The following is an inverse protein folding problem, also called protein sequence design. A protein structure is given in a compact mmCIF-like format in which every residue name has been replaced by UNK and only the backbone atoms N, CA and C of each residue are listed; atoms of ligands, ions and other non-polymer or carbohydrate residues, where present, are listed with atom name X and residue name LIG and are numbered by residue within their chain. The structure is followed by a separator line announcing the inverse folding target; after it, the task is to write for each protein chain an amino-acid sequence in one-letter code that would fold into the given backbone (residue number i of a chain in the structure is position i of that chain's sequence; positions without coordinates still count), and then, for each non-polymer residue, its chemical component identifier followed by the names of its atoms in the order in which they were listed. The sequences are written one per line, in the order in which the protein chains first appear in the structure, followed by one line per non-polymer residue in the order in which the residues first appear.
data_IF_392775206778
#
_entry.id   IF_392775206778
#
_cell.length_a   1.000
_cell.length_b   1.000
_cell.length_c   1.000
_cell.angle_alpha   90.00
_cell.angle_beta   90.00
_cell.angle_gamma   90.00
#
_symmetry.space_group_name_H-M   'P 1'
#
loop_
_entity.id
_entity.type
_entity.pdbx_description
1 polymer ?
#
# COMPACT_ATOMS: atom_id res chain seq x y z
N UNK A 1 13.43 -0.85 -27.22
CA UNK A 1 13.11 -1.06 -26.63
C UNK A 1 13.28 -1.52 -25.02
N UNK A 2 14.04 -0.94 -23.99
CA UNK A 2 14.03 -1.98 -23.00
C UNK A 2 12.93 -2.68 -21.96
N UNK A 3 12.88 -3.78 -22.67
CA UNK A 3 11.68 -4.83 -21.71
C UNK A 3 12.34 -4.68 -20.49
N UNK A 4 11.54 -3.81 -19.67
CA UNK A 4 11.56 -4.48 -17.81
C UNK A 4 11.27 -5.55 -17.38
N UNK A 5 11.97 -6.26 -17.81
CA UNK A 5 11.98 -7.79 -17.22
C UNK A 5 11.30 -7.80 -15.72
N UNK A 6 10.47 -7.78 -15.65
CA UNK A 6 9.54 -7.93 -14.11
C UNK A 6 10.17 -9.56 -13.42
N UNK A 7 10.84 -9.86 -13.93
CA UNK A 7 11.33 -11.12 -13.87
C UNK A 7 12.09 -11.07 -12.70
N UNK A 8 12.77 -10.00 -12.41
CA UNK A 8 14.26 -9.57 -11.50
C UNK A 8 13.70 -9.34 -9.92
N UNK A 9 12.61 -8.98 -9.66
CA UNK A 9 12.27 -8.37 -8.45
C UNK A 9 11.53 -9.38 -7.65
N UNK A 10 12.24 -9.84 -6.78
CA UNK A 10 11.61 -10.75 -5.59
C UNK A 10 10.06 -10.31 -5.13
N UNK A 11 9.49 -11.47 -5.39
CA UNK A 11 7.67 -11.12 -4.23
C UNK A 11 8.25 -9.92 -3.42
N UNK A 12 8.84 -10.31 -2.76
CA UNK A 12 9.14 -9.78 -1.28
C UNK A 12 9.48 -8.32 -1.92
N UNK A 13 9.99 -7.90 -2.85
CA UNK A 13 10.62 -6.57 -3.07
C UNK A 13 9.25 -5.93 -3.51
N UNK A 14 8.24 -6.49 -4.57
CA UNK A 14 7.06 -5.93 -4.93
C UNK A 14 5.77 -5.41 -3.53
N UNK A 15 6.15 -6.21 -2.72
CA UNK A 15 5.15 -5.99 -1.23
C UNK A 15 6.08 -4.45 -0.71
N UNK A 16 6.86 -4.65 -0.52
CA UNK A 16 8.03 -3.65 0.27
C UNK A 16 7.90 -2.10 -0.69
N UNK A 17 7.94 -2.44 -2.48
CA UNK A 17 7.95 -1.50 -3.13
C UNK A 17 6.46 -0.41 -3.01
N UNK A 18 5.20 -1.52 -3.41
CA UNK A 18 3.71 -1.02 -3.28
C UNK A 18 4.03 -0.29 -2.06
N UNK A 19 3.88 -1.02 -1.14
CA UNK A 19 3.63 -0.68 0.58
C UNK A 19 4.38 0.88 0.63
N UNK A 20 5.83 1.08 0.34
CA UNK A 20 6.23 1.89 0.72
C UNK A 20 5.86 3.11 -0.60
N UNK A 21 5.48 3.02 -1.30
CA UNK A 21 4.84 3.95 -2.73
C UNK A 21 3.56 4.55 -1.84
N UNK A 22 2.80 3.24 -1.24
CA UNK A 22 1.40 3.88 -0.64
C UNK A 22 1.59 4.36 0.29
N UNK A 23 2.65 4.45 1.41
CA UNK A 23 2.67 4.96 2.55
C UNK A 23 2.91 6.46 2.15
N UNK A 24 3.90 6.46 1.34
CA UNK A 24 4.37 8.07 0.72
C UNK A 24 3.54 9.09 0.93
N UNK A 25 2.40 8.19 -0.32
CA UNK A 25 0.72 8.94 -0.51
C UNK A 25 -0.13 8.93 0.59
N UNK A 26 -0.31 7.79 1.48
CA UNK A 26 -1.40 7.81 2.55
C UNK A 26 -1.51 8.71 3.92
N UNK A 27 -0.08 8.42 4.13
CA UNK A 27 0.99 8.68 5.51
C UNK A 27 0.29 10.31 5.31
N UNK A 28 0.99 11.18 5.00
CA UNK A 28 0.96 13.21 4.94
C UNK A 28 -0.63 12.98 4.98
N UNK A 29 -1.36 12.29 3.92
CA UNK A 29 -3.01 12.61 4.22
C UNK A 29 -3.56 12.46 5.61
N UNK A 30 -3.74 10.95 6.08
CA UNK A 30 -3.74 11.00 7.31
C UNK A 30 -3.23 11.74 8.64
N UNK A 31 -1.64 12.13 8.47
CA UNK A 31 -1.27 12.75 9.34
C UNK A 31 -2.10 14.10 9.67
N UNK A 32 -2.39 14.53 8.54
CA UNK A 32 -3.12 16.10 8.28
C UNK A 32 -4.62 15.96 8.84
N UNK A 33 -4.88 14.81 8.48
CA UNK A 33 -6.45 14.66 9.42
C UNK A 33 -6.16 14.12 11.20
N UNK A 34 -5.10 14.13 11.03
CA UNK A 34 -4.77 13.45 12.81
C UNK A 34 -4.75 15.01 13.50
N UNK A 35 -3.54 16.10 12.88
CA UNK A 35 -3.40 17.13 13.38
C UNK A 35 -4.89 18.38 13.06
N UNK A 36 -5.62 18.27 12.37
CA UNK A 36 -6.98 18.95 11.95
C UNK A 36 -7.64 18.23 13.28
N UNK A 37 -7.74 16.87 13.38
CA UNK A 37 -8.51 16.51 14.33
C UNK A 37 -8.00 17.15 15.83
N UNK A 38 -6.69 16.97 15.72
CA UNK A 38 -6.13 17.74 16.95
C UNK A 38 -6.20 18.75 17.43
N UNK A 39 -6.39 19.71 16.69
CA UNK A 39 -6.86 21.15 16.76
C UNK A 39 -8.16 21.48 17.30
N UNK A 40 -9.30 20.27 17.02
CA UNK A 40 -10.60 20.51 17.30
C UNK A 40 -11.14 20.13 16.08
N UNK A 41 -10.74 20.23 14.79
CA UNK A 41 -11.68 19.91 13.63
C UNK A 41 -12.19 18.09 13.93
N UNK A 42 -12.91 18.01 13.53
CA UNK A 42 -14.30 16.84 13.29
C UNK A 42 -13.81 15.56 12.31
N UNK A 43 -12.95 15.28 11.99
CA UNK A 43 -12.28 14.39 11.56
C UNK A 43 -11.74 13.12 11.55
N UNK A 44 -11.95 12.65 13.07
CA UNK A 44 -11.67 11.55 14.19
C UNK A 44 -12.80 10.92 14.62
N UNK A 45 -13.31 9.57 14.48
CA UNK A 45 -14.75 9.61 15.21
C UNK A 45 -14.04 7.78 15.96
N UNK A 46 -14.39 7.78 17.26
CA UNK A 46 -14.40 6.72 17.47
C UNK A 46 -16.07 6.45 18.91
N UNK A 47 -16.83 5.39 18.28
CA UNK A 47 -18.37 5.52 18.96
C UNK A 47 -18.74 6.49 18.82
N UNK A 48 -19.02 7.03 17.68
CA UNK A 48 -19.88 8.14 17.27
C UNK A 48 -19.50 9.58 17.97
N UNK A 49 -19.04 9.56 18.28
CA UNK A 49 -17.93 11.06 19.31
C UNK A 49 -16.65 11.52 18.37
N UNK A 50 -16.57 12.87 18.38
CA UNK A 50 -15.08 12.99 17.65
C UNK A 50 -14.52 13.13 18.79
N UNK A 51 -13.20 12.19 18.21
CA UNK A 51 -11.65 12.50 19.38
C UNK A 51 -11.21 14.04 18.70
N UNK A 52 -10.44 14.10 19.58
CA UNK A 52 -9.85 15.64 19.70
C UNK A 52 -8.24 15.85 20.24
N UNK A 53 -7.58 16.59 20.06
CA UNK A 53 -5.98 16.38 20.93
C UNK A 53 -5.31 15.10 20.56
N UNK A 54 -4.14 15.19 21.18
CA UNK A 54 -3.17 13.60 21.03
C UNK A 54 -3.57 12.51 20.52
N UNK A 55 -4.92 11.50 20.91
CA UNK A 55 -5.34 10.50 20.79
C UNK A 55 -5.70 10.99 19.03
N UNK A 56 -6.37 11.73 18.73
CA UNK A 56 -6.86 11.51 17.10
C UNK A 56 -5.65 11.65 16.68
N UNK A 57 -4.21 12.50 16.69
CA UNK A 57 -2.69 12.35 16.09
C UNK A 57 -2.44 10.98 15.93
N UNK A 58 -2.47 10.07 17.26
CA UNK A 58 -2.22 8.78 17.18
C UNK A 58 -2.70 8.25 16.25
N UNK A 59 -4.56 7.98 16.30
CA UNK A 59 -5.33 7.53 15.72
C UNK A 59 -5.04 7.83 13.99
N UNK A 60 -5.05 8.62 13.58
CA UNK A 60 -4.85 9.06 12.25
C UNK A 60 -3.05 7.89 11.87
N UNK A 61 -2.52 7.68 12.65
CA UNK A 61 -0.46 8.09 12.60
C UNK A 61 -1.18 6.25 12.39
N UNK A 62 -1.37 5.44 13.17
CA UNK A 62 -1.78 4.45 13.18
C UNK A 62 -2.71 3.73 11.57
N UNK A 63 -3.67 4.86 11.63
CA UNK A 63 -4.59 4.31 10.05
C UNK A 63 -3.36 4.69 8.97
N UNK A 64 -2.52 5.54 9.16
CA UNK A 64 -1.87 6.00 7.78
C UNK A 64 -1.00 5.02 7.96
N UNK A 65 -0.41 4.27 8.43
CA UNK A 65 0.62 3.11 8.45
C UNK A 65 0.45 1.87 8.12
N UNK A 66 -1.35 1.68 8.53
CA UNK A 66 -2.02 0.20 8.18
C UNK A 66 -2.63 0.36 7.01
N UNK A 67 -3.20 1.42 6.23
CA UNK A 67 -3.98 1.19 4.96
C UNK A 67 -3.30 0.83 3.91
N UNK A 68 -1.68 1.78 3.77
CA UNK A 68 -0.75 0.77 2.71
C UNK A 68 -0.97 -0.77 2.80
N UNK A 69 -0.95 -1.45 3.71
CA UNK A 69 -0.78 -2.86 3.54
C UNK A 69 -1.29 -3.85 2.69
N UNK A 70 -3.03 -2.82 2.63
CA UNK A 70 -4.35 -3.40 1.71
C UNK A 70 -3.98 -3.81 0.22
N UNK A 71 -3.56 -2.56 -0.60
CA UNK A 71 -3.10 -2.37 -1.59
C UNK A 71 -2.06 -3.21 -1.92
N UNK A 72 -0.66 -3.08 -1.35
CA UNK A 72 0.28 -3.43 -1.00
C UNK A 72 0.09 -5.06 -1.42
N UNK A 73 -0.78 -5.70 -0.49
CA UNK A 73 -0.60 -7.38 -0.27
C UNK A 73 -1.74 -7.29 -1.58
N UNK A 74 -2.56 -6.88 -2.27
CA UNK A 74 -3.52 -6.98 -3.31
C UNK A 74 -2.51 -7.34 -4.84
N UNK A 75 -1.13 -5.91 -4.29
CA UNK A 75 -0.02 -6.03 -5.68
C UNK A 75 0.99 -7.65 -5.44
N UNK A 76 1.19 -7.69 -4.23
CA UNK A 76 1.61 -8.55 -3.94
C UNK A 76 1.15 -10.17 -4.74
N UNK A 77 -0.70 -10.38 -4.09
CA UNK A 77 -0.95 -11.49 -4.32
C UNK A 77 -1.27 -11.36 -6.37
N UNK A 78 -1.40 -10.29 -6.90
CA UNK A 78 -1.65 -10.24 -8.59
C UNK A 78 -0.04 -11.02 -9.21
N UNK A 79 1.19 -10.59 -8.46
CA UNK A 79 2.45 -11.11 -9.18
C UNK A 79 2.63 -12.69 -8.59
N UNK A 80 2.00 -13.21 -7.39
CA UNK A 80 2.23 -14.58 -7.10
C UNK A 80 1.59 -15.64 -7.86
N UNK A 81 -0.31 -14.83 -8.33
CA UNK A 81 -0.90 -15.58 -9.03
C UNK A 81 -0.18 -15.17 -10.60
N UNK A 82 0.39 -14.47 -11.06
CA UNK A 82 1.12 -14.33 -12.40
C UNK A 82 2.46 -15.06 -12.39
N UNK A 83 3.08 -15.40 -11.21
CA UNK A 83 4.02 -16.58 -11.31
C UNK A 83 3.91 -17.83 -11.10
N UNK A 84 2.52 -17.59 -10.46
CA UNK A 84 1.95 -19.79 -10.92
C UNK A 84 1.72 -19.96 -11.81
N UNK A 85 0.64 -18.73 -12.59
CA UNK A 85 0.20 -19.02 -14.24
C UNK A 85 1.98 -19.43 -14.82
N UNK A 86 3.06 -18.99 -14.83
CA UNK A 86 4.32 -19.29 -15.59
C UNK A 86 4.69 -20.37 -15.22
N UNK A 87 4.19 -20.89 -14.54
CA UNK A 87 4.50 -22.43 -14.48
C UNK A 87 3.81 -23.76 -14.79
N UNK A 88 2.70 -22.85 -15.41
CA UNK A 88 1.55 -23.46 -15.43
C UNK A 88 1.54 -23.48 -17.55
N UNK A 89 1.61 -22.42 -18.21
CA UNK A 89 1.01 -21.93 -19.08
C UNK A 89 2.16 -22.66 -20.15
N UNK A 90 1.35 -23.05 -21.23
CA UNK A 90 2.24 -23.48 -22.92
C UNK A 90 3.57 -22.17 -22.80
N UNK A 91 4.91 -22.54 -22.86
CA UNK A 91 5.61 -21.21 -23.06
C UNK A 91 5.58 -20.68 -24.48
N UNK A 92 5.50 -19.31 -23.81
CA UNK A 92 5.85 -18.22 -24.80
C UNK A 92 7.33 -18.32 -24.93
N UNK A 93 7.86 -19.12 -25.42
CA UNK A 93 8.83 -19.03 -25.96
C UNK A 93 8.88 -17.91 -26.93
N UNK A 94 8.92 -16.26 -26.72
CA UNK A 94 9.42 -15.56 -27.79
C UNK A 94 10.65 -15.66 -28.32
N UNK A 95 10.35 -15.79 -29.74
CA UNK A 95 11.54 -16.17 -30.53
C UNK A 95 12.12 -15.23 -31.04
N UNK A 96 13.54 -14.94 -29.95
CA UNK A 96 14.92 -14.17 -30.20
C UNK A 96 15.39 -14.04 -31.45
N UNK A 97 14.72 -13.48 -32.43
CA UNK A 97 15.71 -13.42 -33.61
C UNK A 97 16.61 -12.38 -33.97
#
# INVERSE_FOLDING_TARGET
MENITANRLAAGSVLRFAYLAHLALVFPICLLFGLIGMMGGGTVYHNGQTVHGLPALFIALALGAILPLLPALWFWLGVLVLRLLRGRGPGLSVRQD
#
